data_IF_628747627092
#
_entry.id   IF_628747627092
#
_cell.length_a   1.000
_cell.length_b   1.000
_cell.length_c   1.000
_cell.angle_alpha   90.00
_cell.angle_beta   90.00
_cell.angle_gamma   90.00
#
_symmetry.space_group_name_H-M   'P 1'
#
loop_
_entity.id
_entity.type
_entity.pdbx_description
1 polymer ?
#
# COMPACT_ATOMS: atom_id res chain seq x y z
N UNK A 1 14.19 4.19 -54.49
CA UNK A 1 15.54 4.37 -53.26
C UNK A 1 16.51 4.82 -54.22
N UNK A 2 16.69 6.34 -53.95
CA UNK A 2 17.82 7.15 -54.65
C UNK A 2 19.47 6.30 -54.49
N UNK A 3 19.62 6.11 -55.82
CA UNK A 3 21.24 5.54 -55.69
C UNK A 3 22.38 6.30 -54.95
N UNK A 4 22.82 5.88 -53.89
CA UNK A 4 23.67 6.43 -52.86
C UNK A 4 22.68 6.91 -51.68
N UNK A 5 22.06 6.24 -51.46
CA UNK A 5 21.94 6.10 -49.73
C UNK A 5 22.25 5.25 -48.91
N UNK A 6 23.27 5.66 -47.80
CA UNK A 6 24.04 4.28 -46.99
C UNK A 6 22.64 4.01 -46.41
N UNK A 7 22.61 2.64 -45.90
CA UNK A 7 21.37 2.29 -44.73
C UNK A 7 22.91 1.72 -43.59
N UNK A 8 22.65 2.61 -42.48
CA UNK A 8 23.17 1.90 -41.37
C UNK A 8 21.93 1.09 -40.80
N UNK A 9 22.47 -0.76 -40.94
CA UNK A 9 21.48 -1.09 -40.00
C UNK A 9 21.56 -1.43 -38.52
N UNK A 10 20.63 -0.90 -38.06
CA UNK A 10 20.74 -1.01 -36.78
C UNK A 10 20.74 -2.59 -36.09
N UNK A 11 21.51 -3.07 -34.88
CA UNK A 11 21.73 -4.08 -34.52
C UNK A 11 20.35 -4.34 -34.36
N UNK A 12 19.95 -5.84 -34.80
CA UNK A 12 18.61 -6.12 -34.72
C UNK A 12 18.33 -6.44 -33.16
N UNK A 13 17.88 -6.60 -32.43
CA UNK A 13 17.32 -7.09 -31.51
C UNK A 13 15.87 -8.24 -31.67
N UNK A 14 15.88 -9.67 -31.41
CA UNK A 14 14.63 -10.26 -31.60
C UNK A 14 12.98 -9.49 -31.32
N UNK A 15 11.93 -9.31 -32.21
CA UNK A 15 10.98 -8.60 -31.13
C UNK A 15 10.93 -7.03 -31.62
N UNK A 16 11.79 -6.48 -31.87
CA UNK A 16 12.14 -4.91 -32.39
C UNK A 16 11.55 -4.22 -33.67
N UNK A 17 10.60 -3.51 -33.58
CA UNK A 17 9.98 -3.22 -35.05
C UNK A 17 11.25 -1.60 -35.39
N UNK A 18 11.89 -1.95 -36.35
CA UNK A 18 13.15 -0.79 -36.67
C UNK A 18 12.70 0.09 -37.78
N UNK A 19 12.36 1.28 -37.69
CA UNK A 19 12.31 2.06 -38.75
C UNK A 19 13.78 3.06 -39.54
N UNK A 20 13.52 3.08 -40.40
CA UNK A 20 14.81 3.57 -41.38
C UNK A 20 15.15 4.59 -40.86
N UNK A 21 16.02 5.67 -40.79
CA UNK A 21 16.19 6.61 -40.53
C UNK A 21 16.55 7.83 -42.03
N UNK A 22 15.57 8.91 -42.51
CA UNK A 22 15.76 9.38 -43.15
C UNK A 22 17.13 10.41 -43.34
N UNK A 23 17.79 10.75 -44.11
CA UNK A 23 19.08 11.40 -44.15
C UNK A 23 18.46 12.52 -43.34
N UNK A 24 19.64 13.36 -42.99
CA UNK A 24 18.67 14.86 -41.73
C UNK A 24 18.63 14.45 -40.94
N UNK A 25 17.82 13.57 -40.70
CA UNK A 25 16.79 13.31 -39.33
C UNK A 25 16.97 13.33 -37.88
N UNK A 26 16.98 13.70 -36.99
CA UNK A 26 17.72 13.97 -36.10
C UNK A 26 16.83 12.62 -35.11
N UNK A 27 17.36 11.52 -34.60
CA UNK A 27 16.69 11.00 -33.21
C UNK A 27 16.91 10.72 -32.24
N UNK A 28 16.23 10.83 -31.06
CA UNK A 28 16.75 10.85 -29.89
C UNK A 28 16.06 9.50 -29.31
N UNK A 29 16.74 9.13 -27.99
CA UNK A 29 16.55 7.68 -27.47
C UNK A 29 15.59 7.70 -26.33
N UNK A 30 14.65 7.07 -26.09
CA UNK A 30 13.76 7.19 -24.92
C UNK A 30 14.23 6.07 -24.37
N UNK A 31 14.89 6.52 -22.71
CA UNK A 31 15.46 5.30 -21.69
C UNK A 31 14.15 5.02 -20.84
N UNK A 32 13.28 3.93 -21.09
CA UNK A 32 11.97 3.78 -20.26
C UNK A 32 13.08 2.66 -18.64
N UNK A 33 13.05 3.29 -17.44
CA UNK A 33 12.95 2.39 -16.57
C UNK A 33 11.49 1.68 -15.68
N UNK A 34 11.35 0.96 -15.94
CA UNK A 34 9.72 0.37 -15.31
C UNK A 34 9.73 0.36 -14.22
N UNK A 35 8.73 0.71 -13.16
CA UNK A 35 8.78 0.70 -12.05
C UNK A 35 8.38 -0.94 -11.56
N UNK A 36 9.07 -1.58 -10.55
CA UNK A 36 8.81 -3.15 -9.72
C UNK A 36 7.04 -3.49 -10.25
N UNK A 37 7.24 -4.52 -10.98
CA UNK A 37 5.49 -5.00 -11.71
C UNK A 37 4.43 -5.10 -10.12
N UNK A 38 5.18 -5.13 -8.99
CA UNK A 38 3.91 -5.35 -8.14
C UNK A 38 3.45 -3.93 -7.39
N UNK A 39 4.28 -3.25 -7.50
CA UNK A 39 3.87 -1.62 -7.82
C UNK A 39 3.14 -0.97 -8.61
N UNK A 40 3.19 -1.58 -9.75
CA UNK A 40 2.12 -0.38 -10.88
C UNK A 40 3.33 -0.89 -12.48
N UNK A 41 2.34 -0.59 -13.12
CA UNK A 41 2.93 -0.69 -14.27
C UNK A 41 3.26 0.65 -15.29
N UNK A 42 3.78 0.76 -16.23
CA UNK A 42 4.73 2.00 -17.01
C UNK A 42 4.16 1.98 -18.66
N UNK A 43 4.03 2.67 -19.46
CA UNK A 43 3.24 2.37 -20.79
C UNK A 43 4.25 3.90 -21.71
N UNK A 44 4.70 4.09 -22.33
CA UNK A 44 5.23 4.91 -23.41
C UNK A 44 4.84 4.43 -25.04
N UNK A 45 4.08 5.51 -24.99
CA UNK A 45 2.66 5.37 -26.54
C UNK A 45 3.22 6.45 -27.42
N UNK A 46 4.04 5.90 -28.49
CA UNK A 46 4.33 7.02 -29.71
C UNK A 46 2.79 7.14 -30.54
N UNK A 47 2.47 8.33 -30.15
CA UNK A 47 1.25 8.89 -30.65
C UNK A 47 0.95 8.55 -32.08
N UNK A 48 0.14 7.66 -32.65
CA UNK A 48 -0.29 8.19 -34.67
C UNK A 48 1.49 7.70 -35.50
N UNK A 49 2.26 7.44 -35.37
CA UNK A 49 3.06 6.36 -35.88
C UNK A 49 2.45 5.52 -37.22
N UNK A 50 2.17 6.27 -38.52
CA UNK A 50 1.41 5.65 -39.32
C UNK A 50 0.41 5.23 -39.73
N UNK A 51 -0.60 6.13 -38.49
CA UNK A 51 -2.07 6.55 -37.70
C UNK A 51 -2.47 5.32 -37.18
N UNK A 52 -1.11 4.59 -36.43
CA UNK A 52 -1.09 3.81 -35.39
C UNK A 52 -0.56 3.89 -34.11
N UNK A 53 -0.52 3.79 -32.73
CA UNK A 53 0.28 4.36 -31.59
C UNK A 53 0.79 2.92 -32.14
N UNK A 54 2.05 3.46 -31.14
CA UNK A 54 3.47 2.10 -31.11
C UNK A 54 3.83 2.31 -29.72
N UNK A 55 3.69 1.46 -28.99
CA UNK A 55 4.23 1.31 -27.79
C UNK A 55 5.63 1.19 -28.04
N UNK A 56 6.61 1.82 -27.27
CA UNK A 56 8.06 2.05 -27.27
C UNK A 56 8.82 1.18 -25.92
N UNK A 57 10.22 0.88 -26.12
CA UNK A 57 10.42 -0.22 -24.57
C UNK A 57 11.82 0.94 -24.91
N UNK A 58 12.26 0.51 -23.72
CA UNK A 58 13.63 1.19 -23.11
C UNK A 58 14.67 0.79 -24.55
N UNK A 59 15.68 2.19 -24.72
CA UNK A 59 16.22 2.40 -26.02
C UNK A 59 15.88 2.42 -27.03
N UNK A 60 14.34 2.76 -27.27
CA UNK A 60 13.61 2.84 -28.77
C UNK A 60 14.11 4.55 -28.70
N UNK A 61 14.31 4.35 -30.16
CA UNK A 61 14.69 5.78 -31.16
C UNK A 61 13.16 6.74 -31.49
N UNK A 62 13.49 7.50 -31.56
CA UNK A 62 11.88 8.28 -32.36
C UNK A 62 12.71 9.74 -32.75
N UNK A 63 12.06 10.45 -33.94
CA UNK A 63 12.20 11.53 -34.68
C UNK A 63 12.09 12.33 -33.24
N UNK A 64 12.60 13.71 -33.91
CA UNK A 64 12.40 15.17 -33.31
C UNK A 64 11.14 15.89 -33.08
N UNK A 65 10.71 16.14 -32.79
CA UNK A 65 8.73 16.55 -32.50
C UNK A 65 7.97 15.16 -32.13
N UNK A 66 8.50 14.20 -32.07
CA UNK A 66 7.63 12.75 -31.61
C UNK A 66 6.94 13.56 -30.79
N UNK A 67 5.22 13.04 -30.59
CA UNK A 67 4.53 13.31 -29.46
C UNK A 67 4.34 11.80 -29.12
N UNK A 68 4.82 11.52 -27.42
CA UNK A 68 4.42 10.73 -26.59
C UNK A 68 3.44 10.87 -25.61
N UNK A 69 3.32 9.40 -25.56
CA UNK A 69 2.00 9.33 -24.43
C UNK A 69 2.37 8.81 -23.30
N UNK A 70 2.69 9.32 -21.94
CA UNK A 70 3.23 8.59 -21.22
C UNK A 70 2.53 8.35 -20.18
N UNK A 71 2.23 6.85 -19.72
CA UNK A 71 1.07 6.80 -18.43
C UNK A 71 1.69 5.86 -17.75
N UNK A 72 1.37 6.37 -16.37
CA UNK A 72 1.58 5.18 -15.11
C UNK A 72 0.28 4.61 -14.79
N UNK A 73 0.03 3.44 -14.28
CA UNK A 73 -0.85 2.87 -13.35
C UNK A 73 -0.60 1.69 -12.09
N UNK A 74 -0.76 2.61 -10.87
CA UNK A 74 -0.12 1.95 -9.89
C UNK A 74 -1.18 0.54 -9.96
N UNK A 75 -0.35 -0.65 -9.00
CA UNK A 75 -0.98 -1.67 -8.94
C UNK A 75 -2.11 -1.99 -8.47
N UNK A 76 -2.19 -0.80 -6.92
CA UNK A 76 -3.52 -0.65 -6.53
C UNK A 76 -3.89 0.97 -5.80
N UNK A 77 -5.10 1.31 -5.47
CA UNK A 77 -4.76 2.35 -4.82
C UNK A 77 -4.00 3.08 -3.42
N UNK A 78 -3.23 1.92 -2.73
CA UNK A 78 -2.49 2.00 -1.38
C UNK A 78 -1.42 2.54 -2.52
N UNK A 79 -0.63 2.61 -3.53
CA UNK A 79 0.43 2.77 -4.45
C UNK A 79 0.16 4.45 -5.05
N UNK A 80 0.83 5.28 -4.32
CA UNK A 80 1.33 6.42 -5.36
C UNK A 80 2.53 6.18 -6.41
N UNK A 81 2.49 6.37 -7.21
CA UNK A 81 3.49 7.09 -8.16
C UNK A 81 3.44 8.02 -9.51
N UNK A 82 5.30 8.84 -8.64
CA UNK A 82 5.70 9.74 -9.74
C UNK A 82 6.25 9.72 -10.69
N UNK A 83 5.57 10.26 -12.30
CA UNK A 83 6.41 10.45 -13.46
C UNK A 83 7.04 11.09 -13.48
N UNK A 84 8.43 10.56 -14.30
CA UNK A 84 9.57 11.71 -14.50
C UNK A 84 10.06 11.49 -15.74
N UNK A 85 10.44 12.92 -16.07
CA UNK A 85 10.96 12.76 -17.88
C UNK A 85 12.11 13.62 -17.12
N UNK A 86 13.61 13.12 -17.34
CA UNK A 86 14.60 13.65 -16.96
C UNK A 86 15.02 14.28 -16.00
N UNK A 87 14.26 13.55 -14.73
CA UNK A 87 14.02 14.22 -13.49
C UNK A 87 12.99 14.85 -13.07
N UNK A 88 12.60 15.84 -14.42
CA UNK A 88 11.46 16.11 -14.11
C UNK A 88 9.94 15.72 -14.06
N UNK A 89 8.86 15.99 -12.86
CA UNK A 89 7.85 15.03 -12.40
C UNK A 89 7.04 15.66 -14.15
N UNK A 90 6.29 14.84 -14.37
CA UNK A 90 5.25 15.32 -15.82
C UNK A 90 4.12 14.13 -14.80
N UNK A 91 2.99 14.54 -15.36
CA UNK A 91 1.42 14.10 -15.46
C UNK A 91 1.23 12.92 -16.29
N UNK A 92 0.98 11.95 -15.71
CA UNK A 92 0.65 10.55 -16.43
C UNK A 92 -0.44 11.08 -17.15
N UNK A 93 -0.52 10.50 -18.11
CA UNK A 93 -1.27 10.57 -19.78
C UNK A 93 -1.28 11.92 -20.32
N UNK A 94 -0.15 12.91 -20.09
CA UNK A 94 0.06 14.29 -20.46
C UNK A 94 1.30 13.90 -21.75
N UNK A 95 1.05 15.09 -22.89
CA UNK A 95 1.71 14.66 -24.07
C UNK A 95 2.86 14.85 -23.82
N UNK A 96 4.26 14.12 -23.77
CA UNK A 96 5.84 15.05 -24.09
C UNK A 96 6.08 14.99 -25.38
N UNK A 97 6.55 16.12 -26.17
CA UNK A 97 7.17 16.62 -27.38
C UNK A 97 8.87 15.74 -27.55
N UNK A 98 9.05 15.41 -28.23
CA UNK A 98 10.66 14.55 -28.17
C UNK A 98 11.09 15.69 -28.73
N UNK A 99 12.08 16.65 -28.22
CA UNK A 99 13.35 17.50 -27.91
C UNK A 99 14.46 17.25 -28.03
N UNK A 100 14.83 16.54 -26.97
CA UNK A 100 16.22 15.65 -26.54
C UNK A 100 15.89 14.12 -26.40
N UNK A 101 17.14 13.75 -25.76
CA UNK A 101 16.80 12.21 -25.39
C UNK A 101 15.96 11.93 -24.30
N UNK A 102 14.99 11.11 -23.71
CA UNK A 102 14.04 11.17 -23.10
C UNK A 102 14.68 9.90 -21.98
N UNK A 103 14.89 10.38 -20.41
CA UNK A 103 14.56 9.25 -19.72
C UNK A 103 13.65 9.28 -18.12
N UNK A 104 12.41 8.38 -19.16
CA UNK A 104 11.73 8.21 -18.40
C UNK A 104 11.13 7.17 -17.20
N UNK A 105 11.40 7.98 -16.07
CA UNK A 105 11.42 7.11 -14.98
C UNK A 105 10.12 7.08 -14.18
N UNK A 106 9.72 6.42 -13.07
CA UNK A 106 8.61 5.91 -11.97
C UNK A 106 9.62 5.74 -11.05
N UNK A 107 8.85 6.44 -9.67
CA UNK A 107 8.70 6.48 -8.49
C UNK A 107 7.68 6.34 -7.86
N UNK A 108 7.88 4.95 -6.92
CA UNK A 108 6.67 4.58 -6.54
C UNK A 108 7.07 4.26 -4.98
N UNK A 109 5.70 4.61 -4.00
CA UNK A 109 5.62 4.69 -2.90
C UNK A 109 4.38 3.67 -2.27
N UNK A 110 4.50 2.90 -1.46
CA UNK A 110 3.37 2.21 -0.68
C UNK A 110 2.76 3.05 0.28
N UNK A 111 1.69 3.77 0.43
CA UNK A 111 0.91 4.39 1.55
C UNK A 111 0.57 4.18 2.90
N UNK A 112 0.06 5.31 4.07
CA UNK A 112 0.24 4.46 5.18
C UNK A 112 -1.50 3.79 4.85
N UNK A 113 -1.85 3.34 5.78
CA UNK A 113 -2.96 3.13 5.82
C UNK A 113 -3.99 4.43 6.85
N UNK A 114 -4.55 5.32 5.67
CA UNK A 114 -5.31 6.24 6.52
C UNK A 114 -6.92 5.71 7.23
N UNK A 115 -6.87 5.53 8.26
CA UNK A 115 -8.44 5.23 8.67
C UNK A 115 -9.50 5.96 8.78
N UNK A 116 -9.21 7.64 8.74
CA UNK A 116 -10.04 8.93 8.71
C UNK A 116 -10.85 8.62 7.13
N UNK A 117 -10.02 7.60 6.14
CA UNK A 117 -10.80 7.53 4.89
C UNK A 117 -11.73 5.89 5.17
N UNK A 118 -12.01 5.65 5.76
CA UNK A 118 -12.45 4.08 5.95
C UNK A 118 -13.93 4.49 6.40
N UNK A 119 -14.76 3.89 5.64
CA UNK A 119 -16.46 4.05 6.28
C UNK A 119 -16.99 2.67 6.77
N UNK A 120 -15.73 1.62 6.44
CA UNK A 120 -16.22 0.02 7.20
C UNK A 120 -15.89 -0.51 7.60
N UNK A 121 -16.14 -1.45 8.28
CA UNK A 121 -14.73 -2.43 9.20
C UNK A 121 -13.53 -2.22 8.38
N UNK A 122 -12.28 -2.61 8.83
CA UNK A 122 -11.54 -2.63 8.17
C UNK A 122 -10.33 -4.30 8.73
N UNK A 123 -10.07 -5.28 7.83
CA UNK A 123 -9.56 -6.44 7.86
C UNK A 123 -8.01 -6.13 7.35
N UNK A 124 -7.12 -6.55 8.40
CA UNK A 124 -5.52 -6.37 8.34
C UNK A 124 -5.13 -8.09 7.65
N UNK A 125 -4.43 -7.94 6.56
CA UNK A 125 -3.52 -9.36 6.37
C UNK A 125 -2.55 -9.12 6.17
N UNK A 126 -1.68 -10.22 5.74
CA UNK A 126 -0.63 -10.13 4.77
C UNK A 126 -0.72 -10.94 3.22
N UNK A 127 -0.14 -10.41 2.17
CA UNK A 127 0.27 -11.71 1.07
C UNK A 127 1.81 -11.19 0.94
N UNK A 128 2.39 -12.40 1.07
CA UNK A 128 3.93 -12.84 1.41
C UNK A 128 4.00 -11.79 2.27
N UNK A 129 5.35 -10.97 1.91
CA UNK A 129 5.87 -9.65 2.48
C UNK A 129 4.77 -8.23 2.76
N UNK A 130 4.02 -8.45 2.04
CA UNK A 130 3.08 -7.37 1.69
C UNK A 130 1.92 -7.43 2.63
N UNK A 131 1.92 -5.86 3.34
CA UNK A 131 0.50 -5.48 4.60
C UNK A 131 -0.54 -5.54 3.30
N UNK A 132 -1.42 -5.70 3.62
CA UNK A 132 -2.79 -5.45 2.97
C UNK A 132 -4.05 -4.94 3.48
N UNK A 133 -4.67 -4.54 3.58
CA UNK A 133 -6.37 -4.20 4.18
C UNK A 133 -7.75 -4.45 2.86
N UNK A 134 -8.62 -4.99 3.39
CA UNK A 134 -9.92 -5.02 2.61
C UNK A 134 -10.75 -4.11 3.76
N UNK A 135 -11.67 -3.39 3.22
CA UNK A 135 -13.29 -2.55 3.51
C UNK A 135 -14.29 -3.53 3.32
N UNK A 136 -15.08 -4.19 4.53
CA UNK A 136 -16.21 -4.68 4.29
C UNK A 136 -16.95 -5.24 5.46
N UNK A 137 -18.15 -4.99 5.90
CA UNK A 137 -19.00 -5.78 6.60
C UNK A 137 -17.90 -7.08 7.09
N UNK A 138 -17.83 -7.37 8.12
CA UNK A 138 -17.27 -8.67 8.96
C UNK A 138 -17.63 -9.55 8.06
N UNK A 139 -18.72 -10.10 7.80
CA UNK A 139 -19.90 -10.90 7.02
C UNK A 139 -19.44 -11.50 5.67
N UNK A 140 -18.75 -10.55 4.18
CA UNK A 140 -18.92 -11.23 3.28
C UNK A 140 -18.10 -10.69 2.55
N UNK A 141 -17.55 -11.21 1.25
CA UNK A 141 -17.09 -11.06 0.26
C UNK A 141 -16.12 -9.53 0.04
N UNK A 142 -14.77 -10.22 0.22
CA UNK A 142 -13.91 -9.10 -0.03
C UNK A 142 -13.72 -7.82 -0.99
N UNK A 143 -13.77 -6.91 -0.80
CA UNK A 143 -13.63 -5.85 -1.89
C UNK A 143 -12.12 -6.16 -2.18
N UNK A 144 -11.12 -6.25 -3.36
CA UNK A 144 -9.70 -6.11 -3.50
C UNK A 144 -9.12 -5.54 -2.79
N UNK A 145 -8.15 -6.36 -2.02
CA UNK A 145 -6.83 -5.92 -1.05
C UNK A 145 -6.06 -5.15 -1.76
N UNK A 146 -5.78 -3.94 -0.52
CA UNK A 146 -5.21 -2.53 -0.92
C UNK A 146 -4.05 -2.72 -0.54
N UNK A 147 -3.00 -2.30 -0.79
CA UNK A 147 -1.68 -2.46 -0.15
C UNK A 147 -1.51 -1.38 0.76
N UNK A 148 -0.61 -1.10 1.61
CA UNK A 148 -0.16 -0.60 2.67
C UNK A 148 1.20 -0.61 3.25
N UNK A 149 1.96 0.24 4.17
CA UNK A 149 3.21 0.19 4.16
C UNK A 149 3.54 -0.56 6.04
N UNK A 150 2.36 -0.75 6.36
CA UNK A 150 2.40 -1.74 8.02
C UNK A 150 2.07 -0.50 8.55
N UNK A 151 1.89 0.89 8.12
CA UNK A 151 1.55 2.28 9.02
C UNK A 151 -0.08 2.15 9.52
N UNK A 152 -0.44 2.61 10.37
CA UNK A 152 -1.83 3.43 10.37
C UNK A 152 -2.20 3.97 11.25
N UNK A 153 -2.99 5.21 10.35
CA UNK A 153 -2.99 6.35 10.98
C UNK A 153 -4.50 6.62 11.30
N UNK A 154 -4.48 8.13 12.33
CA UNK A 154 -5.99 8.82 12.34
C UNK A 154 -6.89 7.70 13.11
N UNK A 155 -7.94 8.28 12.90
CA UNK A 155 -8.93 7.70 13.79
C UNK A 155 -10.13 7.12 12.40
N UNK A 156 -10.68 5.83 12.95
CA UNK A 156 -11.81 5.17 12.08
C UNK A 156 -12.81 5.34 12.51
N UNK A 157 -14.05 5.01 11.61
CA UNK A 157 -15.29 6.02 11.95
C UNK A 157 -16.16 5.53 12.84
N UNK A 158 -16.73 5.91 13.52
CA UNK A 158 -17.49 5.65 14.87
C UNK A 158 -18.63 4.67 14.42
N UNK A 159 -18.55 3.66 15.39
CA UNK A 159 -18.95 1.61 15.05
C UNK A 159 -18.60 1.40 14.32
N UNK A 160 -17.15 1.25 13.76
CA UNK A 160 -16.33 0.32 12.93
C UNK A 160 -15.37 -0.16 14.15
N UNK A 161 -15.48 -1.25 12.96
CA UNK A 161 -14.09 -2.22 14.02
C UNK A 161 -12.96 -2.97 13.07
N UNK A 162 -11.63 -3.25 13.88
CA UNK A 162 -10.47 -3.39 12.86
C UNK A 162 -10.25 -4.66 13.15
N UNK A 163 -10.22 -5.46 12.17
CA UNK A 163 -9.92 -6.99 12.34
C UNK A 163 -8.45 -7.86 11.77
N UNK A 164 -7.80 -7.88 12.57
CA UNK A 164 -6.08 -8.35 12.28
C UNK A 164 -6.28 -9.90 12.07
N UNK A 165 -6.19 -10.66 10.93
CA UNK A 165 -7.00 -11.89 10.87
C UNK A 165 -5.39 -12.76 10.69
N UNK A 166 -5.25 -13.86 10.53
CA UNK A 166 -4.78 -15.26 10.96
C UNK A 166 -3.27 -15.12 9.83
N UNK A 167 -3.47 -14.39 9.13
CA UNK A 167 -2.30 -14.06 8.10
C UNK A 167 -1.34 -12.80 8.34
N UNK A 168 -1.70 -12.41 9.37
CA UNK A 168 -0.65 -11.03 9.62
C UNK A 168 0.20 -11.39 10.32
N UNK A 169 1.05 -11.35 10.20
CA UNK A 169 2.80 -11.06 10.80
C UNK A 169 3.75 -10.15 10.26
N UNK A 170 4.14 -10.04 11.68
CA UNK A 170 5.18 -8.70 11.61
C UNK A 170 4.99 -7.56 12.36
N UNK A 171 5.14 -6.23 11.84
CA UNK A 171 5.22 -4.96 12.73
C UNK A 171 4.16 -4.04 11.99
N UNK A 172 3.47 -3.66 13.04
CA UNK A 172 2.24 -2.80 12.51
C UNK A 172 2.79 -1.02 13.62
N UNK A 173 2.74 -0.23 12.65
CA UNK A 173 3.42 0.79 13.21
C UNK A 173 1.74 1.97 13.31
N UNK A 174 1.40 2.48 14.76
CA UNK A 174 0.02 3.06 14.71
C UNK A 174 0.70 4.48 14.91
N UNK A 175 0.36 5.44 14.13
CA UNK A 175 0.42 6.98 13.98
C UNK A 175 -0.64 7.69 14.83
N UNK A 176 -0.62 7.49 16.17
CA UNK A 176 -1.93 8.02 17.05
C UNK A 176 -3.47 7.80 16.60
N UNK A 177 -3.38 6.17 15.90
CA UNK A 177 -4.49 5.53 15.29
C UNK A 177 -5.43 5.57 16.39
N UNK A 178 -7.05 5.63 16.08
CA UNK A 178 -8.09 5.03 17.24
C UNK A 178 -9.13 4.50 16.77
N UNK A 179 -9.57 3.79 17.42
CA UNK A 179 -10.12 2.60 16.84
C UNK A 179 -11.99 2.76 17.87
N UNK A 180 -12.62 3.36 18.03
CA UNK A 180 -14.16 3.95 18.67
C UNK A 180 -15.19 2.88 17.90
N UNK A 181 -15.47 2.08 18.78
CA UNK A 181 -16.59 0.96 18.52
C UNK A 181 -17.90 0.78 19.37
N UNK A 182 -18.48 1.97 19.04
CA UNK A 182 -19.43 2.55 20.47
C UNK A 182 -20.65 1.75 20.25
N UNK A 183 -20.98 1.20 19.12
CA UNK A 183 -22.51 0.70 18.56
C UNK A 183 -22.43 -0.68 18.36
N UNK A 184 -21.14 -1.53 18.39
CA UNK A 184 -21.36 -2.68 17.57
C UNK A 184 -21.28 -3.89 19.04
N UNK A 185 -22.22 -5.20 18.89
CA UNK A 185 -22.19 -5.98 19.35
C UNK A 185 -20.85 -7.06 19.49
N UNK A 186 -19.35 -6.76 19.28
CA UNK A 186 -18.26 -6.93 19.06
C UNK A 186 -17.08 -6.30 19.24
N UNK A 187 -16.10 -6.59 19.68
CA UNK A 187 -14.61 -6.54 19.96
C UNK A 187 -14.66 -5.06 18.47
N UNK A 188 -13.76 -3.75 19.49
CA UNK A 188 -13.69 -2.74 18.68
C UNK A 188 -12.46 -3.45 17.82
N UNK A 189 -11.52 -3.96 18.39
CA UNK A 189 -9.97 -4.82 17.68
C UNK A 189 -10.06 -5.84 18.37
N UNK A 190 -10.14 -7.14 17.18
CA UNK A 190 -9.88 -8.26 16.99
C UNK A 190 -8.47 -8.94 16.36
N UNK A 191 -7.77 -9.54 17.23
CA UNK A 191 -6.24 -10.02 16.47
C UNK A 191 -6.81 -11.75 16.76
N UNK A 192 -6.76 -12.13 15.60
CA UNK A 192 -7.41 -13.91 15.60
C UNK A 192 -6.21 -14.71 15.62
N UNK A 193 -7.15 -15.96 16.04
CA UNK A 193 -5.78 -17.04 16.32
C UNK A 193 -4.97 -17.69 14.96
N UNK A 194 -3.86 -17.24 15.68
CA UNK A 194 -2.78 -17.59 13.96
C UNK A 194 -2.20 -16.22 13.36
N UNK A 195 -2.73 -15.10 14.12
CA UNK A 195 -1.97 -13.48 13.78
C UNK A 195 -0.53 -13.57 14.92
N UNK A 196 0.40 -12.95 14.06
CA UNK A 196 1.86 -12.93 15.09
C UNK A 196 2.24 -11.79 14.72
N UNK A 197 1.67 -10.82 15.49
CA UNK A 197 1.99 -9.27 15.10
C UNK A 197 2.73 -8.48 16.18
N UNK A 198 3.39 -7.66 15.74
CA UNK A 198 4.01 -6.86 17.17
C UNK A 198 3.17 -4.80 16.74
N UNK A 199 3.04 -4.26 17.95
CA UNK A 199 2.11 -2.78 17.58
C UNK A 199 3.49 -2.00 18.44
N UNK A 200 4.06 -1.15 17.23
CA UNK A 200 4.56 0.22 18.26
C UNK A 200 3.54 1.36 17.99
N UNK A 201 4.22 2.72 18.31
CA UNK A 201 3.35 3.28 18.29
C UNK A 201 2.26 3.81 19.08
N UNK A 202 1.63 4.81 19.12
CA UNK A 202 0.60 5.22 19.97
C UNK A 202 -0.79 4.29 19.49
N UNK A 203 -1.77 3.95 19.91
CA UNK A 203 -2.90 3.27 19.85
C UNK A 203 -3.91 3.59 20.66
N UNK A 204 -5.55 3.87 20.49
CA UNK A 204 -6.42 4.00 21.35
C UNK A 204 -7.59 3.12 20.96
N UNK A 205 -7.95 2.14 21.54
CA UNK A 205 -9.25 1.59 21.50
C UNK A 205 -10.45 1.42 22.29
N UNK A 206 -11.29 2.06 21.84
CA UNK A 206 -12.60 1.59 22.57
C UNK A 206 -13.46 1.23 22.40
N UNK A 207 -14.47 0.44 23.39
CA UNK A 207 -15.85 0.08 23.22
C UNK A 207 -17.12 0.85 23.81
N UNK A 208 -17.93 1.06 23.62
CA UNK A 208 -19.23 1.50 24.20
C UNK A 208 -20.12 0.63 24.73
N UNK A 209 -19.80 -0.96 24.16
CA UNK A 209 -20.67 -1.93 24.59
C UNK A 209 -20.16 -2.58 26.26
N UNK A 210 -21.16 -2.52 26.89
CA UNK A 210 -20.83 -3.29 27.93
C UNK A 210 -20.36 -4.64 28.32
N UNK A 211 -20.76 -5.68 26.89
CA UNK A 211 -20.51 -6.65 27.23
C UNK A 211 -19.59 -7.48 26.14
N UNK A 212 -18.85 -6.43 25.32
CA UNK A 212 -17.46 -6.58 24.92
C UNK A 212 -16.70 -6.23 24.79
N UNK A 213 -14.98 -6.17 24.80
CA UNK A 213 -13.80 -6.13 24.89
C UNK A 213 -13.56 -4.58 23.83
N UNK A 214 -12.95 -4.04 24.44
CA UNK A 214 -12.44 -3.00 23.56
C UNK A 214 -11.36 -3.64 22.63
N UNK A 215 -10.29 -4.68 23.01
CA UNK A 215 -9.34 -5.52 22.54
C UNK A 215 -9.89 -6.55 22.62
N UNK A 216 -9.86 -7.79 21.93
CA UNK A 216 -9.69 -9.38 22.20
C UNK A 216 -8.49 -9.54 20.97
N UNK A 217 -7.43 -10.05 22.38
CA UNK A 217 -6.85 -11.56 21.55
C UNK A 217 -6.77 -12.46 21.44
N UNK A 218 -6.89 -13.39 20.12
CA UNK A 218 -6.96 -14.99 20.23
C UNK A 218 -5.29 -15.22 19.67
N UNK A 219 -4.39 -14.13 19.14
CA UNK A 219 -3.62 -14.52 18.71
C UNK A 219 -1.98 -14.07 19.80
N UNK A 220 -0.92 -13.89 19.00
CA UNK A 220 0.33 -13.34 19.29
C UNK A 220 0.40 -11.58 19.21
N UNK A 221 0.29 -10.99 20.15
CA UNK A 221 0.62 -9.46 20.51
C UNK A 221 1.88 -8.99 21.00
N UNK A 222 3.12 -8.75 20.36
CA UNK A 222 3.71 -8.41 21.39
C UNK A 222 4.27 -6.63 21.17
N UNK A 223 4.28 -5.65 22.25
CA UNK A 223 4.18 -4.51 21.67
C UNK A 223 5.66 -4.30 21.97
N UNK A 224 6.33 -3.56 20.94
CA UNK A 224 7.63 -3.17 20.81
C UNK A 224 7.35 -1.45 20.94
N UNK A 225 9.06 -0.95 21.43
CA UNK A 225 9.52 0.11 21.26
C UNK A 225 9.33 0.96 22.48
N UNK A 226 9.92 1.38 23.35
CA UNK A 226 9.37 1.91 24.60
C UNK A 226 9.00 3.41 24.37
N UNK A 227 8.36 4.01 23.69
CA UNK A 227 7.95 5.18 22.96
C UNK A 227 6.34 4.13 22.88
N UNK A 228 5.76 3.07 22.85
CA UNK A 228 4.80 2.31 22.53
C UNK A 228 3.50 2.30 23.64
N UNK A 229 2.70 3.18 23.31
CA UNK A 229 1.78 3.63 24.14
C UNK A 229 -0.02 2.69 23.50
N UNK A 230 -0.59 1.67 24.44
CA UNK A 230 -1.63 1.17 23.95
C UNK A 230 -3.18 1.68 25.08
N UNK A 231 -3.75 2.21 24.83
CA UNK A 231 -4.85 2.38 25.52
C UNK A 231 -5.80 1.26 25.21
N UNK A 232 -6.90 0.87 26.22
CA UNK A 232 -7.76 -0.14 25.60
C UNK A 232 -8.99 0.53 26.50
N UNK A 233 -10.33 1.15 26.23
CA UNK A 233 -11.24 1.36 27.31
C UNK A 233 -12.29 0.71 26.82
N UNK A 234 -13.09 0.61 27.99
CA UNK A 234 -14.90 0.33 27.83
C UNK A 234 -15.61 1.47 28.45
N UNK A 235 -16.18 2.09 27.91
CA UNK A 235 -16.25 3.50 27.93
C UNK A 235 -18.11 3.08 28.90
N UNK A 236 -18.61 2.07 28.72
CA UNK A 236 -20.10 1.76 29.18
C UNK A 236 -19.78 1.21 30.69
N UNK A 237 -19.17 1.70 31.30
CA UNK A 237 -18.97 1.25 32.81
C UNK A 237 -18.39 -0.22 33.26
N UNK A 238 -18.71 -1.20 32.36
CA UNK A 238 -17.54 -2.22 32.75
C UNK A 238 -15.99 -2.21 32.68
N UNK A 239 -15.66 -2.44 34.18
CA UNK A 239 -14.35 -2.34 34.29
C UNK A 239 -13.69 -3.03 34.22
N UNK A 240 -14.10 -4.37 33.74
CA UNK A 240 -13.03 -5.63 33.20
C UNK A 240 -13.25 -6.04 31.97
N UNK A 241 -13.59 -5.12 30.93
CA UNK A 241 -13.15 -5.07 29.71
C UNK A 241 -12.62 -4.36 28.88
N UNK A 242 -11.38 -4.34 29.10
CA UNK A 242 -10.44 -3.75 28.54
C UNK A 242 -10.09 -4.45 27.60
N UNK A 243 -8.83 -5.52 28.23
CA UNK A 243 -8.39 -6.46 26.89
C UNK A 243 -8.94 -7.70 27.37
N UNK A 244 -9.17 -8.31 26.59
CA UNK A 244 -9.51 -10.52 26.51
C UNK A 244 -8.13 -10.47 25.78
N UNK A 245 -7.99 -12.00 26.80
CA UNK A 245 -6.62 -12.86 26.11
C UNK A 245 -7.13 -14.31 26.19
N UNK A 246 -7.22 -14.49 24.78
CA UNK A 246 -7.63 -15.82 24.58
C UNK A 246 -7.07 -17.39 25.06
N UNK A 247 -7.54 -18.44 25.69
CA UNK A 247 -6.68 -19.51 26.04
C UNK A 247 -5.52 -19.79 25.43
N UNK A 248 -5.04 -19.37 24.09
CA UNK A 248 -3.47 -20.09 23.95
C UNK A 248 -2.93 -18.43 22.81
N UNK A 249 -3.49 -17.41 23.50
CA UNK A 249 -3.03 -16.28 22.90
C UNK A 249 -2.10 -15.98 24.00
N UNK A 250 -1.37 -14.79 23.24
CA UNK A 250 0.06 -14.49 24.14
C UNK A 250 -0.35 -12.58 23.75
N UNK A 251 0.14 -12.33 25.26
CA UNK A 251 0.70 -10.68 25.26
C UNK A 251 1.91 -10.67 25.79
N UNK A 252 3.09 -9.82 24.77
CA UNK A 252 4.71 -9.57 25.54
C UNK A 252 4.46 -8.07 25.66
N UNK A 253 4.87 -7.33 26.66
CA UNK A 253 4.96 -6.34 26.45
C UNK A 253 6.65 -5.92 26.90
N UNK A 254 6.88 -5.41 25.74
CA UNK A 254 8.90 -5.59 26.18
C UNK A 254 9.19 -3.65 26.69
N UNK A 255 9.96 -3.89 27.77
CA UNK A 255 10.55 -3.16 28.39
C UNK A 255 10.23 -1.93 28.23
N UNK A 256 9.87 -0.47 28.58
CA UNK A 256 9.93 0.63 28.10
C UNK A 256 8.05 1.09 27.91
N UNK A 257 7.73 -0.05 27.25
CA UNK A 257 6.20 0.11 26.56
C UNK A 257 5.47 0.54 27.83
N UNK A 258 4.06 1.17 27.31
CA UNK A 258 2.59 1.57 28.42
C UNK A 258 1.62 0.47 27.89
N UNK A 259 0.93 -0.33 28.41
CA UNK A 259 -0.18 -0.54 28.20
C UNK A 259 -0.91 -0.42 29.09
N UNK A 260 -2.38 0.78 28.88
CA UNK A 260 -3.38 1.12 30.09
C UNK A 260 -4.85 0.66 29.64
N UNK A 261 -4.99 -0.41 30.65
CA UNK A 261 -6.42 -0.95 30.23
C UNK A 261 -7.89 -0.49 31.48
N UNK A 262 -8.68 -0.88 31.06
CA UNK A 262 -9.71 -0.37 31.83
C UNK A 262 -10.12 -1.65 32.43
N UNK A 263 -9.73 -3.02 31.99
CA UNK A 263 -9.53 -4.47 32.69
C UNK A 263 -8.95 -5.59 31.54
N UNK A 264 -8.31 -6.69 32.52
CA UNK A 264 -7.87 -8.12 31.70
C UNK A 264 -8.74 -8.74 32.06
N UNK A 265 -9.24 -9.49 31.06
CA UNK A 265 -9.78 -10.92 31.38
C UNK A 265 -8.80 -12.01 30.73
N UNK A 266 -8.13 -12.67 31.20
CA UNK A 266 -6.97 -13.17 30.68
C UNK A 266 -7.05 -14.60 31.05
N UNK A 267 -7.55 -15.64 30.02
CA UNK A 267 -7.40 -16.92 29.91
C UNK A 267 -5.69 -17.83 29.17
N UNK A 268 -4.62 -16.67 29.02
CA UNK A 268 -4.14 -17.11 27.73
C UNK A 268 -2.47 -16.75 28.42
N UNK A 269 -1.88 -16.22 27.65
CA UNK A 269 -0.71 -15.93 28.60
C UNK A 269 -0.01 -14.05 28.44
N UNK A 270 0.27 -13.58 29.51
CA UNK A 270 0.13 -12.25 29.37
C UNK A 270 1.63 -12.16 30.50
N UNK A 271 2.85 -11.08 29.76
CA UNK A 271 3.95 -11.09 29.84
C UNK A 271 4.19 -9.62 29.90
N UNK A 272 4.63 -8.85 31.04
CA UNK A 272 4.86 -7.10 31.34
C UNK A 272 6.30 -7.51 31.88
#
# INVERSE_FOLDING_TARGET
MEAGSVITAPVYKAGKTYRLKKDGETLYTVNITEPDRKLGTLSVIWDKFKEQDVKLEDGDQAPENTQLTVTVAPADAGITAILKNNGQTITSGEKLTLSADADITVETEVQPLDLSQRSNDVTISKDGDDWKYTEAAITKTATAATSFNGTIKNTLADGKRMLIDNTAQGVLIFESAKINSTSTAAPALTIENGANVSFSGNLEVKTGNADQYAIRNDGILTITDASTTITSTNTNGSSDKGIQVGNDAVIVSETGTTLTTSGLSNEGTVVV
#
